data_IF_918226243318
#
_entry.id   IF_918226243318
#
_cell.length_a   1.000
_cell.length_b   1.000
_cell.length_c   1.000
_cell.angle_alpha   90.00
_cell.angle_beta   90.00
_cell.angle_gamma   90.00
#
_symmetry.space_group_name_H-M   'P 1'
#
loop_
_entity.id
_entity.type
_entity.pdbx_description
1 polymer ?
#
# COMPACT_ATOMS: atom_id res chain seq x y z
N UNK A 1 -18.88 2.31 -16.88
CA UNK A 1 -17.81 3.14 -16.52
C UNK A 1 -16.85 2.67 -15.64
N UNK A 2 -17.27 1.24 -15.09
CA UNK A 2 -16.40 0.46 -14.37
C UNK A 2 -15.41 -0.36 -14.92
N UNK A 3 -16.06 -0.78 -16.02
CA UNK A 3 -14.73 -2.07 -16.71
C UNK A 3 -14.06 -1.00 -17.70
N UNK A 4 -14.01 -0.21 -18.20
CA UNK A 4 -13.10 0.86 -18.79
C UNK A 4 -12.07 1.11 -17.77
N UNK A 5 -12.19 1.66 -16.55
CA UNK A 5 -10.62 2.06 -15.45
C UNK A 5 -9.89 0.79 -15.13
N UNK A 6 -10.81 -0.21 -15.09
CA UNK A 6 -9.80 -1.52 -14.83
C UNK A 6 -9.11 -2.47 -15.95
N UNK A 7 -9.15 -1.55 -17.13
CA UNK A 7 -8.58 -2.27 -18.15
C UNK A 7 -7.29 -1.57 -17.91
N UNK A 8 -5.67 -1.85 -17.77
CA UNK A 8 -4.55 -1.61 -17.62
C UNK A 8 -3.80 -1.61 -18.70
N UNK A 9 -3.40 -0.61 -19.47
CA UNK A 9 -2.96 -0.81 -20.88
C UNK A 9 -1.65 -1.24 -20.86
N UNK A 10 -0.72 -1.42 -21.20
CA UNK A 10 0.52 -1.58 -21.41
C UNK A 10 1.37 -0.71 -21.15
N UNK A 11 1.91 -0.17 -20.08
CA UNK A 11 2.51 1.16 -19.95
C UNK A 11 4.47 0.43 -19.60
N UNK A 12 4.68 -0.35 -20.22
CA UNK A 12 5.96 -0.87 -20.71
C UNK A 12 7.23 0.59 -21.14
N UNK A 13 6.16 1.07 -22.08
CA UNK A 13 6.99 1.98 -22.76
C UNK A 13 7.31 3.31 -21.91
N UNK A 14 6.28 3.72 -20.65
CA UNK A 14 6.99 4.60 -20.04
C UNK A 14 7.85 4.39 -19.02
N UNK A 15 8.43 3.21 -19.02
CA UNK A 15 9.38 2.76 -17.80
C UNK A 15 10.65 3.47 -17.61
N UNK A 16 11.20 3.82 -16.44
CA UNK A 16 12.28 4.06 -16.57
C UNK A 16 12.84 3.21 -15.14
N UNK A 17 13.97 2.27 -15.69
CA UNK A 17 14.87 1.51 -14.37
C UNK A 17 16.23 2.20 -13.98
N UNK A 18 16.37 1.94 -13.14
CA UNK A 18 17.69 2.50 -12.13
C UNK A 18 18.11 1.34 -11.85
N UNK A 19 19.49 1.00 -12.32
CA UNK A 19 19.82 -0.61 -11.52
C UNK A 19 20.94 0.41 -10.61
N UNK A 20 21.21 -0.39 -9.02
CA UNK A 20 22.23 0.47 -7.96
C UNK A 20 22.75 -0.83 -7.39
N UNK A 21 23.43 -0.92 -6.38
CA UNK A 21 23.82 -1.97 -5.38
C UNK A 21 22.98 -2.28 -4.20
N UNK A 22 22.69 -3.69 -4.35
CA UNK A 22 21.59 -3.98 -3.43
C UNK A 22 22.25 -3.75 -1.81
N UNK A 23 21.53 -2.98 -0.55
CA UNK A 23 22.29 -3.09 0.75
C UNK A 23 21.69 -4.10 1.23
N UNK A 24 22.23 -4.72 1.94
CA UNK A 24 22.26 -5.92 3.08
C UNK A 24 23.98 -6.68 3.44
N UNK A 25 23.61 -7.25 4.39
CA UNK A 25 24.81 -8.12 5.19
C UNK A 25 24.57 -9.01 4.55
N UNK A 26 25.68 -8.71 3.34
CA UNK A 26 26.33 -10.18 2.47
C UNK A 26 27.90 -9.70 1.97
N UNK A 27 28.25 -10.78 1.74
CA UNK A 27 29.96 -10.78 1.58
C UNK A 27 30.20 -10.17 0.57
N UNK A 28 31.42 -10.43 -0.26
CA UNK A 28 32.31 -9.80 -1.06
C UNK A 28 31.46 -9.42 -2.77
N UNK A 29 30.38 -10.20 -2.79
CA UNK A 29 29.30 -10.13 -4.14
C UNK A 29 28.94 -8.98 -3.99
N UNK A 30 28.38 -8.85 -2.78
CA UNK A 30 27.19 -7.45 -2.55
C UNK A 30 27.65 -6.11 -3.19
N UNK A 31 29.02 -6.25 -2.98
CA UNK A 31 29.34 -4.77 -3.01
C UNK A 31 29.95 -4.93 -4.48
N UNK A 32 29.88 -5.78 -5.37
CA UNK A 32 30.27 -5.62 -7.01
C UNK A 32 29.46 -5.91 -8.02
N UNK A 33 28.06 -6.15 -7.53
CA UNK A 33 26.79 -6.59 -8.68
C UNK A 33 25.58 -5.25 -8.26
N UNK A 34 25.08 -5.16 -9.28
CA UNK A 34 23.65 -3.92 -9.19
C UNK A 34 22.53 -4.87 -10.14
N UNK A 35 22.53 -5.56 -8.48
CA UNK A 35 20.95 -6.29 -8.68
C UNK A 35 19.84 -5.58 -7.73
N UNK A 36 19.91 -4.16 -7.45
CA UNK A 36 18.45 -3.95 -6.98
C UNK A 36 18.13 -3.19 -8.32
N UNK A 37 16.55 -3.11 -8.35
CA UNK A 37 16.36 -2.16 -9.54
C UNK A 37 15.39 -1.30 -8.55
N UNK A 38 15.65 -0.06 -9.42
CA UNK A 38 14.61 0.81 -9.28
C UNK A 38 13.51 1.49 -10.36
N UNK A 39 12.30 0.86 -10.50
CA UNK A 39 11.25 0.98 -12.05
C UNK A 39 10.52 2.16 -11.46
N UNK A 40 10.71 3.53 -12.26
CA UNK A 40 10.35 4.76 -11.76
C UNK A 40 9.00 4.90 -13.09
N UNK A 41 8.00 5.05 -13.02
CA UNK A 41 6.36 5.86 -13.71
C UNK A 41 6.24 7.10 -13.15
N UNK A 42 6.04 7.73 -14.19
CA UNK A 42 5.34 9.16 -14.37
C UNK A 42 3.38 8.77 -14.40
N UNK A 43 3.16 8.58 -13.34
CA UNK A 43 1.35 8.75 -13.73
C UNK A 43 0.97 10.12 -14.69
N UNK A 44 1.73 11.24 -13.55
CA UNK A 44 1.40 12.65 -14.37
C UNK A 44 1.14 12.86 -15.64
N UNK A 45 2.66 12.27 -16.25
CA UNK A 45 2.68 12.37 -17.12
C UNK A 45 2.52 11.25 -18.47
N UNK A 46 1.63 9.93 -17.92
CA UNK A 46 1.83 9.49 -19.19
C UNK A 46 0.64 9.53 -20.15
N UNK A 47 1.28 9.53 -21.52
CA UNK A 47 0.28 9.46 -22.48
C UNK A 47 -0.90 8.00 -22.42
N UNK A 48 -0.75 7.32 -22.04
CA UNK A 48 -1.47 6.20 -22.14
C UNK A 48 -2.58 6.05 -21.18
N UNK A 49 -2.50 6.46 -19.92
CA UNK A 49 -3.45 6.10 -18.74
C UNK A 49 -4.65 7.48 -18.90
N UNK A 50 -5.77 7.50 -18.81
CA UNK A 50 -7.06 7.95 -19.13
C UNK A 50 -7.20 9.01 -17.96
N UNK A 51 -7.22 10.25 -18.08
CA UNK A 51 -7.14 11.34 -16.98
C UNK A 51 -8.03 10.62 -15.70
N UNK A 52 -9.18 9.72 -15.84
CA UNK A 52 -10.16 9.49 -14.75
C UNK A 52 -8.81 8.27 -13.49
N UNK A 53 -8.44 7.37 -14.59
CA UNK A 53 -6.98 6.36 -14.09
C UNK A 53 -6.02 7.37 -13.52
N UNK A 54 -5.73 8.48 -13.62
CA UNK A 54 -4.47 9.40 -12.74
C UNK A 54 -5.17 9.77 -11.92
N UNK A 55 -6.07 10.48 -12.04
CA UNK A 55 -7.06 11.15 -10.73
C UNK A 55 -6.60 9.79 -9.23
N UNK A 56 -7.39 8.80 -9.69
CA UNK A 56 -7.83 7.70 -9.11
C UNK A 56 -6.53 7.50 -8.86
N UNK A 57 -5.38 6.86 -9.35
CA UNK A 57 -3.98 6.98 -9.25
C UNK A 57 -3.21 7.71 -8.12
N UNK A 58 -3.27 9.06 -8.65
CA UNK A 58 -2.57 10.12 -7.64
C UNK A 58 -3.21 9.87 -6.40
N UNK A 59 -4.32 10.06 -6.19
CA UNK A 59 -5.13 9.77 -4.98
C UNK A 59 -4.75 8.73 -3.92
N UNK A 60 -4.68 7.77 -4.84
CA UNK A 60 -4.97 6.17 -3.68
C UNK A 60 -3.20 6.40 -3.13
N UNK A 61 -2.40 6.29 -4.28
CA UNK A 61 -1.31 6.28 -4.12
C UNK A 61 0.05 7.40 -3.63
N UNK A 62 -0.70 8.24 -3.75
CA UNK A 62 0.00 9.44 -2.93
C UNK A 62 1.12 9.04 -2.25
N UNK A 63 0.97 8.40 -1.00
CA UNK A 63 2.05 7.98 0.11
C UNK A 63 3.67 7.39 -1.03
N UNK A 64 3.59 6.97 -1.72
CA UNK A 64 3.97 5.88 -3.14
C UNK A 64 4.55 6.77 -3.98
N UNK A 65 4.29 7.81 -4.15
CA UNK A 65 4.51 9.27 -5.38
C UNK A 65 5.81 10.19 -4.54
N UNK A 66 6.64 10.33 -5.58
CA UNK A 66 7.83 10.88 -5.18
C UNK A 66 7.61 12.41 -5.24
N UNK A 67 8.02 13.16 -4.39
CA UNK A 67 8.06 14.74 -4.75
C UNK A 67 7.82 15.03 -6.12
N UNK A 68 8.74 14.87 -6.96
CA UNK A 68 8.75 14.83 -8.54
C UNK A 68 7.69 14.01 -9.18
N UNK A 69 6.43 13.41 -8.80
CA UNK A 69 5.67 12.91 -9.53
C UNK A 69 6.05 11.13 -9.65
N UNK A 70 7.11 10.74 -9.31
CA UNK A 70 7.42 9.27 -10.24
C UNK A 70 6.64 8.57 -8.81
N UNK A 71 6.13 7.04 -9.53
CA UNK A 71 5.91 6.16 -8.92
C UNK A 71 6.82 5.44 -8.88
N UNK A 72 7.27 4.56 -7.92
CA UNK A 72 8.73 4.39 -7.02
C UNK A 72 8.37 3.04 -7.09
N UNK A 73 8.90 1.81 -7.77
CA UNK A 73 8.68 0.50 -7.22
C UNK A 73 10.27 -0.51 -7.01
N UNK A 74 10.82 -0.67 -5.89
CA UNK A 74 11.81 -1.29 -5.58
C UNK A 74 11.78 -3.09 -5.58
N UNK A 75 12.79 -3.50 -6.31
CA UNK A 75 13.29 -5.00 -6.37
C UNK A 75 14.39 -5.59 -6.00
N UNK A 76 14.82 -6.34 -5.22
CA UNK A 76 16.03 -6.65 -4.80
C UNK A 76 15.81 -7.76 -4.13
N UNK A 77 15.25 -9.00 -4.27
CA UNK A 77 15.13 -9.75 -3.73
C UNK A 77 15.97 -11.06 -4.46
N UNK A 78 16.32 -10.26 -5.75
CA UNK A 78 17.11 -11.52 -6.04
C UNK A 78 18.67 -10.81 -7.06
N UNK A 79 19.30 -12.07 -6.62
CA UNK A 79 20.92 -11.98 -7.20
C UNK A 79 20.47 -11.12 -8.44
N UNK A 80 19.83 -11.74 -9.13
CA UNK A 80 19.54 -11.34 -10.85
C UNK A 80 18.53 -10.09 -10.97
N UNK A 81 19.73 -9.09 -11.62
CA UNK A 81 19.13 -8.31 -11.80
C UNK A 81 17.66 -8.28 -12.97
N UNK A 82 17.64 -9.10 -14.05
CA UNK A 82 16.71 -9.88 -14.68
C UNK A 82 15.18 -10.10 -14.03
N UNK A 83 16.00 -10.77 -12.86
CA UNK A 83 14.86 -11.43 -12.24
C UNK A 83 14.01 -9.80 -11.09
N UNK A 84 14.84 -9.15 -10.37
CA UNK A 84 14.44 -8.15 -10.23
C UNK A 84 13.51 -7.18 -11.11
N UNK A 85 13.50 -6.71 -12.25
CA UNK A 85 13.28 -5.99 -13.25
C UNK A 85 11.80 -6.76 -13.19
N UNK A 86 11.86 -7.91 -13.60
CA UNK A 86 10.45 -8.91 -14.01
C UNK A 86 9.41 -8.46 -12.70
N UNK A 87 10.28 -8.58 -11.57
CA UNK A 87 9.33 -8.45 -9.90
C UNK A 87 9.34 -7.26 -9.69
N UNK A 88 9.91 -5.76 -10.19
CA UNK A 88 9.64 -4.68 -10.22
C UNK A 88 8.21 -4.38 -11.43
N UNK A 89 8.20 -4.92 -12.60
CA UNK A 89 7.11 -4.67 -13.27
C UNK A 89 6.01 -5.01 -12.72
N UNK A 90 5.66 -6.24 -12.59
CA UNK A 90 4.79 -6.89 -11.48
C UNK A 90 4.21 -6.23 -10.35
N UNK A 91 4.82 -6.05 -9.76
CA UNK A 91 4.63 -5.35 -8.40
C UNK A 91 4.16 -3.47 -8.96
N UNK A 92 4.78 -3.21 -9.65
CA UNK A 92 3.93 -1.93 -9.92
C UNK A 92 2.35 -2.01 -10.50
N UNK A 93 2.37 -3.08 -11.59
CA UNK A 93 1.16 -3.51 -11.87
C UNK A 93 -0.01 -3.83 -10.79
N UNK A 94 0.78 -4.79 -10.10
CA UNK A 94 -0.17 -4.76 -8.86
C UNK A 94 -0.65 -3.73 -7.86
N UNK A 95 0.04 -2.81 -8.01
CA UNK A 95 -0.17 -1.46 -7.34
C UNK A 95 -1.17 -0.74 -7.95
N UNK A 96 -1.41 -0.78 -9.49
CA UNK A 96 -1.99 -0.14 -10.19
C UNK A 96 -3.39 -0.40 -10.37
N UNK A 97 -3.47 -1.94 -9.90
CA UNK A 97 -4.62 -2.82 -10.19
C UNK A 97 -5.23 -2.49 -9.10
N UNK A 98 -4.49 -2.72 -7.91
CA UNK A 98 -5.16 -2.46 -6.52
C UNK A 98 -5.73 -0.57 -6.37
N UNK A 99 -5.21 -0.28 -6.97
CA UNK A 99 -5.44 0.93 -6.96
C UNK A 99 -6.69 1.46 -7.33
N UNK A 100 -6.62 0.72 -9.00
CA UNK A 100 -8.08 1.32 -9.78
C UNK A 100 -9.17 0.54 -9.21
N UNK A 101 -9.05 -1.30 -8.84
CA UNK A 101 -10.33 -2.01 -8.06
C UNK A 101 -11.16 -1.23 -7.05
N UNK A 102 -12.47 -1.23 -7.61
CA UNK A 102 -13.55 -0.58 -6.91
C UNK A 102 -13.72 -0.60 -5.30
N UNK A 103 -13.87 -0.06 -4.57
CA UNK A 103 -13.97 -0.38 -3.12
C UNK A 103 -15.37 -0.75 -2.68
N UNK A 104 -16.11 -1.72 -2.27
CA UNK A 104 -17.11 -2.21 -2.07
C UNK A 104 -17.29 -1.49 -0.66
N UNK A 105 -18.51 -0.32 -0.30
CA UNK A 105 -18.41 0.33 0.58
C UNK A 105 -18.80 -0.86 1.72
N UNK A 106 -18.07 -0.29 2.79
CA UNK A 106 -18.53 -1.52 3.91
C UNK A 106 -19.77 -1.90 4.59
N UNK A 107 -20.72 -2.63 4.86
CA UNK A 107 -21.57 -2.22 5.47
C UNK A 107 -21.69 -2.50 7.11
N UNK A 108 -22.22 -1.47 7.83
CA UNK A 108 -21.76 -1.76 9.44
C UNK A 108 -22.83 -3.20 9.88
N UNK A 109 -21.76 -3.61 11.13
CA UNK A 109 -22.39 -4.68 11.49
C UNK A 109 -22.77 -4.41 12.69
N UNK A 110 -23.71 -4.84 13.75
CA UNK A 110 -24.27 -4.66 14.97
C UNK A 110 -23.29 -5.50 15.48
N UNK A 111 -23.32 -4.64 17.01
CA UNK A 111 -22.38 -5.63 17.63
C UNK A 111 -22.58 -6.68 18.08
N UNK A 112 -22.13 -7.89 18.37
CA UNK A 112 -22.07 -9.51 19.10
C UNK A 112 -22.97 -9.39 20.64
N UNK A 113 -23.71 -10.24 21.03
CA UNK A 113 -24.80 -9.93 22.00
C UNK A 113 -23.61 -10.74 22.99
N UNK A 114 -22.50 -11.31 22.98
CA UNK A 114 -21.32 -11.00 24.10
C UNK A 114 -20.67 -10.13 24.41
N UNK A 115 -20.20 -9.30 22.89
CA UNK A 115 -19.68 -7.98 23.30
C UNK A 115 -20.74 -7.08 23.87
N UNK A 116 -21.90 -7.12 23.78
CA UNK A 116 -22.79 -5.82 24.57
C UNK A 116 -22.66 -6.74 25.93
N UNK A 117 -22.66 -7.71 26.04
CA UNK A 117 -22.60 -8.02 27.48
C UNK A 117 -21.26 -7.87 28.32
N UNK A 118 -20.52 -8.00 27.74
CA UNK A 118 -19.12 -7.45 28.15
C UNK A 118 -19.27 -6.09 28.34
N UNK A 119 -19.60 -5.46 27.63
CA UNK A 119 -19.56 -4.30 27.48
C UNK A 119 -20.25 -3.27 29.00
N UNK A 120 -21.59 -3.81 29.02
CA UNK A 120 -22.39 -3.83 30.49
C UNK A 120 -21.76 -4.11 31.58
N UNK A 121 -20.97 -5.47 31.67
CA UNK A 121 -20.51 -5.90 32.80
C UNK A 121 -19.25 -5.24 33.50
N UNK A 122 -18.37 -4.73 32.19
CA UNK A 122 -17.37 -3.81 32.95
C UNK A 122 -17.92 -2.22 32.92
N UNK A 123 -19.13 -2.13 32.99
CA UNK A 123 -19.36 -0.28 33.47
C UNK A 123 -19.77 -0.94 34.63
N UNK A 124 -21.01 -1.69 34.72
CA UNK A 124 -21.32 -1.95 35.97
C UNK A 124 -20.14 -2.44 37.51
N UNK A 125 -19.01 -3.13 36.50
CA UNK A 125 -17.74 -2.98 37.80
C UNK A 125 -16.75 -1.44 37.90
N UNK A 126 -17.12 -1.01 37.39
CA UNK A 126 -16.45 0.66 37.15
C UNK A 126 -17.54 1.47 37.77
N UNK A 127 -18.62 0.74 37.40
CA UNK A 127 -20.01 2.12 38.82
C UNK A 127 -19.57 1.63 40.43
N UNK A 128 -19.28 0.43 40.16
CA UNK A 128 -19.26 -0.19 41.97
C UNK A 128 -17.56 0.37 42.08
N UNK A 129 -16.63 0.31 41.55
CA UNK A 129 -15.84 1.15 42.09
C UNK A 129 -16.11 2.04 42.64
N UNK A 130 -16.50 3.21 41.85
CA UNK A 130 -16.81 4.63 41.93
C UNK A 130 -18.05 4.88 42.73
N UNK A 131 -18.71 3.79 43.30
CA UNK A 131 -19.54 3.68 44.23
C UNK A 131 -18.58 3.47 45.81
N UNK A 132 -17.86 2.35 45.47
CA UNK A 132 -17.37 2.19 46.72
C UNK A 132 -15.91 3.55 47.31
N UNK A 133 -15.35 4.21 46.13
CA UNK A 133 -15.02 5.26 46.59
C UNK A 133 -15.30 6.24 47.65
N UNK A 134 -16.48 7.04 46.81
CA UNK A 134 -17.56 7.89 47.91
C UNK A 134 -17.98 7.16 49.16
N UNK A 135 -17.85 6.11 49.23
CA UNK A 135 -18.41 5.95 51.10
C UNK A 135 -16.77 5.81 51.50
N UNK A 136 -16.03 6.04 51.29
CA UNK A 136 -14.51 6.27 51.87
C UNK A 136 -13.97 7.47 52.52
N UNK A 137 -14.96 8.68 52.17
CA UNK A 137 -14.81 10.18 52.19
C UNK A 137 -16.00 10.72 53.25
N UNK A 138 -16.78 10.12 53.74
CA UNK A 138 -17.96 10.29 54.95
C UNK A 138 -17.57 9.68 56.28
#
# INVERSE_FOLDING_TARGET
>A
MSEAILNIPDLSAEFVFQASRSSGPGGQNVNKVNSKIELRFNIQNSSILTDDQKEILLSKLSSKISLDGFLIVISQRDRSQLVNKEDAIRKLYELIEKALRPVKRRKSTRPTRSSVEKRLEGKRIKADIKQSRQKLDD
#
